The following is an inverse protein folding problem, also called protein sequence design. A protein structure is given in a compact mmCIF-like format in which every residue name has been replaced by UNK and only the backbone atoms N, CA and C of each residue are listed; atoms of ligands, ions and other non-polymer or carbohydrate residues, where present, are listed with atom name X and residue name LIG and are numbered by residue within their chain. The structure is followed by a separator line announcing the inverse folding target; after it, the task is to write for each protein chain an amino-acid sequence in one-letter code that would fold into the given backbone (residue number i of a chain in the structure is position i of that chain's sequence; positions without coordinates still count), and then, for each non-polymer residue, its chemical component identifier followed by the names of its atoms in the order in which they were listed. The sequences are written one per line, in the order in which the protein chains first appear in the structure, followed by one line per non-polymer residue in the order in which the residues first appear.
data_IF_586842528526
#
_entry.id   IF_586842528526
#
_cell.length_a   1.000
_cell.length_b   1.000
_cell.length_c   1.000
_cell.angle_alpha   90.00
_cell.angle_beta   90.00
_cell.angle_gamma   90.00
#
_symmetry.space_group_name_H-M   'P 1'
#
loop_
_entity.id
_entity.type
_entity.pdbx_description
1 polymer ?
#
# COMPACT_ATOMS: atom_id res chain seq x y z
N UNK A 1 1.67 -13.34 -4.86
CA UNK A 1 2.76 -13.86 -3.62
C UNK A 1 3.83 -15.13 -3.77
N UNK A 2 3.24 -15.76 -3.38
CA UNK A 2 3.74 -17.35 -3.68
C UNK A 2 4.41 -17.50 -4.98
N UNK A 3 3.98 -17.12 -6.08
CA UNK A 3 4.51 -17.06 -7.25
C UNK A 3 6.18 -16.39 -7.15
N UNK A 4 5.81 -15.10 -6.72
CA UNK A 4 6.91 -13.99 -6.57
C UNK A 4 7.93 -14.69 -5.93
N UNK A 5 7.67 -15.15 -4.77
CA UNK A 5 8.79 -16.22 -4.00
C UNK A 5 9.64 -17.63 -4.50
N UNK A 6 8.35 -18.08 -5.14
CA UNK A 6 8.75 -19.45 -6.29
C UNK A 6 10.03 -18.50 -7.43
N UNK A 7 9.65 -17.45 -8.09
CA UNK A 7 10.57 -17.34 -8.76
C UNK A 7 12.05 -16.51 -8.16
N UNK A 8 11.56 -15.85 -6.93
CA UNK A 8 13.11 -15.29 -6.36
C UNK A 8 13.94 -16.73 -6.17
N UNK A 9 13.27 -17.78 -5.39
CA UNK A 9 13.78 -19.01 -4.79
C UNK A 9 14.89 -19.56 -6.11
N UNK A 10 14.04 -19.96 -7.51
CA UNK A 10 14.51 -20.43 -8.38
C UNK A 10 16.38 -19.11 -8.91
N UNK A 11 16.20 -17.97 -8.61
CA UNK A 11 16.83 -17.07 -9.60
C UNK A 11 18.15 -17.14 -8.16
N UNK A 12 18.04 -17.11 -7.10
CA UNK A 12 18.94 -17.60 -5.80
C UNK A 12 19.60 -18.62 -6.20
N UNK A 13 18.75 -19.95 -5.95
CA UNK A 13 19.33 -20.91 -6.78
C UNK A 13 20.33 -21.19 -7.81
N UNK A 14 19.98 -20.33 -8.90
CA UNK A 14 20.66 -20.10 -9.93
C UNK A 14 22.15 -19.10 -9.44
N UNK A 15 22.31 -19.16 -8.18
CA UNK A 15 23.32 -17.68 -7.99
C UNK A 15 23.35 -16.24 -8.67
N UNK A 16 21.90 -16.05 -9.75
CA UNK A 16 21.92 -14.88 -10.36
C UNK A 16 22.16 -13.57 -9.25
N UNK A 17 23.00 -12.60 -9.96
CA UNK A 17 22.75 -11.30 -8.88
C UNK A 17 21.39 -10.54 -8.97
N UNK A 18 20.74 -10.44 -7.54
CA UNK A 18 19.63 -10.08 -7.76
C UNK A 18 19.77 -8.69 -6.65
N UNK A 19 18.56 -7.80 -6.76
CA UNK A 19 19.35 -6.79 -5.66
C UNK A 19 17.29 -6.50 -5.36
N UNK A 20 17.40 -6.46 -3.94
CA UNK A 20 15.96 -5.98 -3.51
C UNK A 20 16.44 -4.38 -3.36
N UNK A 21 15.64 -3.85 -4.49
CA UNK A 21 15.07 -2.55 -3.93
C UNK A 21 13.74 -2.39 -2.72
N UNK A 22 14.62 -1.64 -1.72
CA UNK A 22 14.05 -1.32 -0.29
C UNK A 22 13.69 -2.30 0.32
N UNK A 23 14.74 -3.06 1.00
CA UNK A 23 14.59 -4.94 1.69
C UNK A 23 13.86 -4.31 2.66
N UNK A 24 13.50 -2.86 3.76
CA UNK A 24 12.75 -3.12 4.38
C UNK A 24 11.79 -2.65 4.57
N UNK A 25 11.09 -2.27 3.43
CA UNK A 25 9.90 -2.12 3.10
C UNK A 25 9.21 -3.28 2.82
N UNK A 26 10.21 -4.27 1.71
CA UNK A 26 9.86 -5.47 1.61
C UNK A 26 9.33 -6.73 2.44
N UNK A 27 10.25 -6.52 4.06
CA UNK A 27 10.20 -7.21 5.08
C UNK A 27 9.43 -6.73 6.07
N UNK A 28 8.41 -5.37 6.26
CA UNK A 28 7.33 -4.77 6.45
C UNK A 28 5.97 -5.60 6.00
N UNK A 29 5.66 -5.78 5.03
CA UNK A 29 4.93 -6.28 3.96
C UNK A 29 4.90 -7.62 4.10
N UNK A 30 6.30 -8.46 4.18
CA UNK A 30 6.02 -10.09 4.67
C UNK A 30 5.82 -10.24 6.24
N UNK A 31 6.07 -9.18 6.84
CA UNK A 31 5.47 -9.56 8.23
C UNK A 31 4.14 -8.96 8.46
N UNK A 32 3.13 -8.10 7.59
CA UNK A 32 2.06 -7.66 7.93
C UNK A 32 2.11 -6.63 8.78
N UNK A 33 3.39 -6.03 9.01
CA UNK A 33 3.65 -4.69 9.63
C UNK A 33 3.67 -3.28 9.05
N UNK A 34 3.04 -3.49 7.79
CA UNK A 34 2.49 -2.25 6.26
C UNK A 34 1.10 -1.73 6.51
N UNK A 35 0.95 -0.63 6.12
CA UNK A 35 -0.15 0.22 5.98
C UNK A 35 -1.28 -0.31 4.78
N UNK A 36 -2.24 -0.38 4.54
CA UNK A 36 -3.06 0.30 3.66
C UNK A 36 -3.83 1.56 3.46
N UNK A 37 -4.09 1.46 2.44
CA UNK A 37 -4.11 3.53 2.24
C UNK A 37 -5.78 2.85 2.09
N UNK A 38 -6.40 3.85 2.50
CA UNK A 38 -8.11 3.82 2.21
C UNK A 38 -8.51 5.70 1.42
N UNK A 39 -8.47 4.83 0.13
CA UNK A 39 -8.84 5.78 -0.77
C UNK A 39 -10.54 6.31 -1.00
N UNK A 40 -11.02 7.23 -1.67
CA UNK A 40 -12.44 7.61 -1.71
C UNK A 40 -12.92 6.65 -3.19
N UNK A 41 -14.11 6.41 -3.35
CA UNK A 41 -14.49 5.55 -4.28
C UNK A 41 -14.38 6.54 -5.75
N UNK A 42 -14.07 7.64 -5.69
CA UNK A 42 -14.02 8.69 -6.72
C UNK A 42 -12.25 9.22 -7.32
N UNK A 43 -11.37 8.32 -6.31
CA UNK A 43 -9.88 8.60 -6.86
C UNK A 43 -9.57 7.52 -7.39
N UNK A 44 -8.97 7.52 -8.15
CA UNK A 44 -8.41 6.87 -9.18
C UNK A 44 -6.98 6.75 -8.91
N UNK A 45 -6.78 6.48 -7.84
CA UNK A 45 -5.18 6.07 -7.10
C UNK A 45 -4.74 4.40 -7.09
N UNK A 46 -4.20 4.04 -7.42
CA UNK A 46 -3.35 2.71 -7.47
C UNK A 46 -2.11 2.44 -6.93
N UNK A 47 -1.36 1.44 -6.58
CA UNK A 47 -0.39 1.07 -5.27
C UNK A 47 0.45 2.12 -5.49
N UNK A 48 0.94 2.19 -7.02
CA UNK A 48 2.23 3.13 -7.76
C UNK A 48 1.94 4.58 -7.81
N UNK A 49 0.63 5.06 -7.33
CA UNK A 49 0.61 6.67 -7.64
C UNK A 49 -0.49 6.91 -6.44
N UNK A 50 -0.10 6.32 -5.30
CA UNK A 50 -1.22 6.06 -3.87
C UNK A 50 -1.28 7.62 -3.39
N UNK A 51 -0.05 8.67 -3.52
CA UNK A 51 0.19 9.99 -2.87
C UNK A 51 0.28 9.86 -1.35
N UNK A 52 0.26 8.76 -0.74
CA UNK A 52 1.01 8.81 0.41
C UNK A 52 2.42 8.96 0.69
N UNK A 53 2.90 9.61 1.99
CA UNK A 53 3.75 9.49 2.71
C UNK A 53 4.99 8.66 2.53
N UNK A 54 5.98 8.53 1.93
CA UNK A 54 7.11 7.22 2.38
C UNK A 54 7.02 6.79 3.81
N UNK A 55 7.20 7.67 4.54
CA UNK A 55 6.86 7.62 6.25
C UNK A 55 6.01 6.91 6.78
N UNK A 56 4.55 6.92 5.90
CA UNK A 56 3.16 5.83 6.09
C UNK A 56 3.81 4.52 6.22
N UNK A 57 4.20 3.78 5.50
CA UNK A 57 4.48 2.69 5.18
C UNK A 57 3.31 1.68 4.34
N UNK A 58 2.61 3.00 3.58
CA UNK A 58 1.14 2.28 2.92
C UNK A 58 1.97 1.85 1.55
N UNK A 59 1.58 0.34 1.34
CA UNK A 59 2.29 0.08 0.47
C UNK A 59 0.98 -0.49 -0.88
N UNK A 60 -0.09 -0.47 -0.56
CA UNK A 60 -1.20 -0.65 -1.55
C UNK A 60 -2.50 0.22 -0.85
N UNK A 61 -3.12 0.17 -1.66
CA UNK A 61 -4.64 1.17 -1.57
C UNK A 61 -6.39 0.31 -1.43
N UNK A 62 -7.03 0.70 -1.25
CA UNK A 62 -8.10 0.17 -1.24
C UNK A 62 -9.55 1.22 -0.86
N UNK A 63 -10.33 0.98 -1.47
CA UNK A 63 -11.26 1.90 -1.64
C UNK A 63 -12.22 1.53 -0.23
N UNK A 64 -12.51 2.88 0.75
CA UNK A 64 -13.28 2.98 0.92
C UNK A 64 -14.69 1.64 1.18
N UNK A 65 -15.29 1.54 0.15
CA UNK A 65 -16.64 1.09 -0.17
C UNK A 65 -16.06 -0.59 -0.45
N UNK A 66 -14.83 -1.11 -0.32
CA UNK A 66 -14.36 -2.64 -0.79
C UNK A 66 -14.45 -3.23 0.92
N UNK A 67 -14.65 -2.09 2.19
CA UNK A 67 -14.43 -2.98 3.11
C UNK A 67 -15.94 -3.08 3.84
N UNK A 68 -16.92 -2.62 3.01
CA UNK A 68 -18.35 -3.76 2.77
C UNK A 68 -18.87 -3.56 4.32
N UNK A 69 -19.34 -5.04 4.47
CA UNK A 69 -20.33 -4.69 5.87
C UNK A 69 -19.05 -5.01 6.92
N UNK A 70 -17.34 -5.03 6.86
CA UNK A 70 -16.70 -4.72 7.82
C UNK A 70 -16.37 -3.69 8.37
N UNK A 71 -16.70 -2.33 7.26
CA UNK A 71 -16.31 -0.65 8.06
C UNK A 71 -16.85 -0.54 9.52
N UNK A 72 -17.94 -0.92 9.86
CA UNK A 72 -17.98 -0.71 11.46
C UNK A 72 -16.81 -1.05 12.56
N UNK A 73 -16.20 -2.41 12.21
CA UNK A 73 -15.75 -3.11 12.83
C UNK A 73 -14.10 -2.56 12.89
N UNK A 74 -13.73 -1.87 11.62
CA UNK A 74 -12.50 -1.84 11.28
C UNK A 74 -11.89 -0.18 11.43
N UNK A 75 -13.13 1.07 11.24
CA UNK A 75 -12.98 2.10 11.06
C UNK A 75 -12.57 2.63 12.57
N UNK A 76 -12.83 1.91 13.61
CA UNK A 76 -11.92 2.30 14.83
C UNK A 76 -10.17 2.33 15.03
N UNK A 77 -9.95 1.18 14.22
CA UNK A 77 -8.82 1.04 14.06
C UNK A 77 -7.73 1.62 12.54
N UNK A 78 -8.69 2.72 12.06
CA UNK A 78 -8.17 4.02 10.36
C UNK A 78 -7.97 5.05 11.44
N UNK A 79 -6.64 5.82 10.87
CA UNK A 79 -6.03 6.54 10.89
C UNK A 79 -7.06 7.71 10.01
N UNK A 80 -7.61 8.92 10.24
CA UNK A 80 -8.50 9.32 9.28
C UNK A 80 -7.88 10.65 9.05
N UNK A 81 -6.74 10.80 7.81
CA UNK A 81 -6.38 12.19 7.14
C UNK A 81 -7.70 13.27 6.73
N UNK A 82 -7.39 14.34 7.13
CA UNK A 82 -8.29 15.45 6.21
C UNK A 82 -7.95 15.33 4.80
N UNK A 83 -8.77 14.99 4.16
CA UNK A 83 -9.00 15.48 2.82
C UNK A 83 -8.56 16.47 2.41
N UNK A 84 -7.17 17.25 1.63
CA UNK A 84 -6.74 18.15 0.99
C UNK A 84 -8.07 18.54 0.22
N UNK A 85 -8.05 20.12 0.91
CA UNK A 85 -8.96 20.44 0.07
C UNK A 85 -8.31 20.86 -1.50
N UNK A 86 -9.06 20.82 -2.26
CA UNK A 86 -8.58 21.25 -3.14
C UNK A 86 -8.79 22.68 -3.50
N UNK A 87 -7.66 23.43 -3.06
CA UNK A 87 -7.61 24.81 -3.33
C UNK A 87 -7.71 25.06 -4.93
N UNK A 88 -8.69 25.81 -5.19
CA UNK A 88 -8.15 26.14 -7.13
C UNK A 88 -7.02 26.96 -7.05
N UNK A 89 -6.54 26.70 -7.70
CA UNK A 89 -4.72 27.41 -8.25
C UNK A 89 -5.50 29.00 -8.65
N UNK A 90 -5.77 29.85 -7.70
CA UNK A 90 -5.85 31.26 -7.62
C UNK A 90 -7.03 31.58 -8.72
N UNK A 91 -7.56 32.11 -9.15
CA UNK A 91 -9.06 32.88 -9.44
C UNK A 91 -8.23 33.96 -9.58
#
# INVERSE_FOLDING_TARGET
MVETMRMFLAIHEAKLPISIANPEGVRKRLLAQDNIGIIPSYASLHRSNQHFSQDEDVFDVMYYDDLGRFKRRIIPFVTWEPLPILKPKNA
#
